data_IF_814794720244
#
_entry.id   IF_814794720244
#
_cell.length_a   1.000
_cell.length_b   1.000
_cell.length_c   1.000
_cell.angle_alpha   90.00
_cell.angle_beta   90.00
_cell.angle_gamma   90.00
#
_symmetry.space_group_name_H-M   'P 1'
#
loop_
_entity.id
_entity.type
_entity.pdbx_description
1 polymer ?
#
# COMPACT_ATOMS: atom_id res chain seq x y z
N UNK A 1 -46.45 -62.44 23.18
CA UNK A 1 -44.94 -61.70 23.27
C UNK A 1 -45.39 -60.26 22.52
N UNK A 2 -45.85 -59.06 23.38
CA UNK A 2 -47.13 -58.12 22.53
C UNK A 2 -45.54 -57.08 21.89
N UNK A 3 -45.74 -56.64 20.69
CA UNK A 3 -45.64 -56.08 20.06
C UNK A 3 -46.15 -54.35 20.48
N UNK A 4 -45.76 -53.57 21.46
CA UNK A 4 -45.96 -52.53 21.65
C UNK A 4 -45.58 -51.30 20.17
N UNK A 5 -46.68 -51.14 19.59
CA UNK A 5 -46.70 -50.09 18.40
C UNK A 5 -46.57 -48.65 18.92
N UNK A 6 -44.98 -48.20 19.10
CA UNK A 6 -44.04 -46.81 18.96
C UNK A 6 -45.09 -45.71 18.21
N UNK A 7 -46.25 -45.77 18.15
CA UNK A 7 -46.97 -44.54 17.39
C UNK A 7 -45.81 -43.39 17.66
N UNK A 8 -44.86 -43.12 16.78
CA UNK A 8 -44.35 -41.63 16.39
C UNK A 8 -45.55 -40.71 16.21
N UNK A 9 -45.73 -39.82 17.64
CA UNK A 9 -46.55 -38.70 17.89
C UNK A 9 -46.20 -37.57 16.87
N UNK A 10 -46.85 -37.45 15.90
CA UNK A 10 -46.21 -36.64 14.67
C UNK A 10 -46.98 -35.15 15.26
N UNK A 11 -47.54 -35.04 16.42
CA UNK A 11 -48.11 -33.73 16.82
C UNK A 11 -46.70 -33.36 17.91
N UNK A 12 -45.53 -33.87 18.69
CA UNK A 12 -44.79 -33.76 19.50
C UNK A 12 -43.64 -32.94 18.78
N UNK A 13 -43.89 -33.19 17.03
CA UNK A 13 -42.61 -32.45 16.64
C UNK A 13 -43.16 -31.02 15.80
N UNK A 14 -44.61 -30.94 15.79
CA UNK A 14 -44.88 -29.55 15.66
C UNK A 14 -44.41 -28.18 16.65
N UNK A 15 -44.30 -28.84 17.80
CA UNK A 15 -44.40 -27.42 18.77
C UNK A 15 -42.38 -27.56 19.15
N UNK A 16 -41.87 -28.19 18.01
CA UNK A 16 -40.55 -27.48 17.74
C UNK A 16 -40.41 -26.77 16.81
N UNK A 17 -41.12 -26.07 16.20
CA UNK A 17 -40.81 -24.85 15.47
C UNK A 17 -40.16 -23.72 16.72
N UNK A 18 -39.37 -24.07 17.03
CA UNK A 18 -38.03 -22.93 17.77
C UNK A 18 -38.16 -21.63 17.02
N UNK A 19 -38.90 -20.86 18.15
CA UNK A 19 -39.02 -19.69 18.34
C UNK A 19 -37.27 -19.39 18.46
N UNK A 20 -36.86 -19.00 17.36
CA UNK A 20 -35.24 -18.85 17.25
C UNK A 20 -35.94 -17.31 16.80
N UNK A 21 -35.08 -16.52 18.06
CA UNK A 21 -35.32 -14.95 18.33
C UNK A 21 -34.42 -14.58 16.92
N UNK A 22 -34.30 -13.98 16.33
CA UNK A 22 -33.82 -13.32 15.28
C UNK A 22 -32.84 -12.40 15.88
N UNK A 23 -32.81 -11.81 16.75
CA UNK A 23 -31.85 -11.05 17.80
C UNK A 23 -30.97 -12.14 18.31
N UNK A 24 -29.68 -11.45 18.19
CA UNK A 24 -28.47 -12.35 18.51
C UNK A 24 -28.25 -12.19 19.96
N UNK A 25 -28.54 -13.64 20.96
CA UNK A 25 -28.23 -13.73 22.03
C UNK A 25 -26.87 -12.76 22.39
N UNK A 26 -27.20 -12.62 23.97
CA UNK A 26 -26.10 -11.83 24.62
C UNK A 26 -24.91 -12.06 23.97
N UNK A 27 -24.45 -13.65 24.27
CA UNK A 27 -23.09 -14.15 24.08
C UNK A 27 -22.13 -13.66 22.49
N UNK A 28 -23.81 -13.64 21.12
CA UNK A 28 -23.10 -13.73 20.23
C UNK A 28 -22.89 -11.91 20.09
N UNK A 29 -23.48 -11.37 20.59
CA UNK A 29 -23.03 -10.05 21.06
C UNK A 29 -21.83 -9.68 20.81
N UNK A 30 -21.38 -10.24 22.37
CA UNK A 30 -20.36 -9.64 23.06
C UNK A 30 -18.94 -10.77 21.79
N UNK A 31 -19.46 -11.73 21.07
CA UNK A 31 -18.75 -12.57 20.11
C UNK A 31 -18.27 -11.57 19.11
N UNK A 32 -19.36 -10.90 18.37
CA UNK A 32 -19.45 -9.93 17.43
C UNK A 32 -18.40 -9.05 17.81
N UNK A 33 -18.46 -8.35 19.00
CA UNK A 33 -17.94 -7.43 19.27
C UNK A 33 -15.95 -7.18 19.43
N UNK A 34 -16.21 -8.58 19.94
CA UNK A 34 -14.60 -9.15 20.23
C UNK A 34 -14.02 -9.43 18.89
N UNK A 35 -14.52 -9.89 17.84
CA UNK A 35 -14.28 -10.09 16.20
C UNK A 35 -14.25 -8.88 15.87
N UNK A 36 -14.92 -7.74 16.08
CA UNK A 36 -14.70 -6.44 15.61
C UNK A 36 -13.49 -6.35 15.93
N UNK A 37 -13.53 -5.76 17.37
CA UNK A 37 -12.22 -5.44 17.51
C UNK A 37 -10.79 -6.06 17.62
N UNK A 38 -10.68 -7.21 17.46
CA UNK A 38 -9.72 -8.09 16.70
C UNK A 38 -9.76 -7.66 15.14
N UNK A 39 -10.48 -7.07 14.35
CA UNK A 39 -10.72 -7.21 13.11
C UNK A 39 -9.88 -6.04 13.07
N UNK A 40 -10.15 -4.78 13.78
CA UNK A 40 -9.61 -3.56 13.36
C UNK A 40 -8.38 -3.47 14.26
N UNK A 41 -7.76 -3.87 15.02
CA UNK A 41 -6.61 -4.27 15.68
C UNK A 41 -5.62 -5.32 14.20
N UNK A 42 -6.40 -6.10 13.44
CA UNK A 42 -5.42 -6.35 12.33
C UNK A 42 -5.13 -5.10 10.97
N UNK A 43 -6.14 -4.73 10.74
CA UNK A 43 -6.22 -3.82 9.46
C UNK A 43 -5.27 -2.22 10.20
N UNK A 44 -5.26 -2.09 11.63
CA UNK A 44 -4.57 -1.37 12.16
C UNK A 44 -2.82 -1.68 11.84
N UNK A 45 -2.60 -2.60 12.27
CA UNK A 45 -1.75 -2.99 12.17
C UNK A 45 -0.97 -3.30 10.41
N UNK A 46 -1.90 -4.28 9.63
CA UNK A 46 -1.50 -3.66 8.00
C UNK A 46 -1.04 -2.39 7.59
N UNK A 47 -1.91 -1.68 8.40
CA UNK A 47 -1.93 -0.09 8.24
C UNK A 47 -0.47 0.05 8.34
N UNK A 48 -0.12 0.03 9.35
CA UNK A 48 1.07 0.11 10.42
C UNK A 48 2.46 -0.61 9.62
N UNK A 49 2.53 -1.75 8.80
CA UNK A 49 3.22 -2.46 8.20
C UNK A 49 3.42 -1.43 7.07
N UNK A 50 2.62 -1.30 6.02
CA UNK A 50 2.24 -0.32 4.91
C UNK A 50 3.35 0.55 4.86
N UNK A 51 2.68 1.12 5.99
CA UNK A 51 3.26 2.73 6.45
C UNK A 51 4.96 2.81 6.67
N UNK A 52 5.57 1.84 7.34
CA UNK A 52 6.85 1.43 7.87
C UNK A 52 7.63 1.02 6.81
N UNK A 53 7.39 -0.05 5.67
CA UNK A 53 7.11 0.07 4.21
C UNK A 53 7.42 0.64 3.53
N UNK A 54 6.58 1.48 3.68
CA UNK A 54 6.79 3.06 2.52
C UNK A 54 8.04 3.71 3.10
N UNK A 55 7.63 4.18 4.36
CA UNK A 55 9.00 4.65 4.93
C UNK A 55 11.02 4.26 4.70
N UNK A 56 10.48 2.65 4.27
CA UNK A 56 12.00 2.56 4.31
C UNK A 56 12.81 2.37 2.52
N UNK A 57 11.17 2.06 1.97
CA UNK A 57 11.47 2.08 0.55
C UNK A 57 11.65 3.93 -0.09
N UNK A 58 11.16 5.07 0.59
CA UNK A 58 11.22 6.00 0.49
C UNK A 58 12.75 6.49 0.96
N UNK A 59 13.24 6.22 1.53
CA UNK A 59 14.23 6.71 2.04
C UNK A 59 15.59 6.34 1.16
N UNK A 60 15.10 4.13 0.92
CA UNK A 60 15.96 4.18 -0.16
C UNK A 60 16.32 4.76 -1.65
N UNK A 61 14.74 4.93 -1.97
CA UNK A 61 14.64 5.60 -3.33
C UNK A 61 15.20 7.11 -3.18
N UNK A 62 14.93 7.86 -2.16
CA UNK A 62 15.50 9.08 -1.35
C UNK A 62 16.92 9.41 -1.58
N UNK A 63 17.86 7.94 -1.41
CA UNK A 63 18.91 8.47 -1.13
C UNK A 63 19.84 8.12 -2.68
N UNK A 64 18.69 7.05 -3.46
CA UNK A 64 19.32 6.11 -4.70
C UNK A 64 19.18 8.40 -5.76
N UNK A 65 18.01 8.55 -5.33
CA UNK A 65 17.80 10.31 -6.36
C UNK A 65 18.93 10.81 -5.78
N UNK A 66 19.12 10.99 -5.03
CA UNK A 66 20.36 12.00 -4.16
C UNK A 66 21.40 11.65 -4.78
N UNK A 67 22.08 10.35 -4.77
CA UNK A 67 23.59 10.23 -5.53
C UNK A 67 23.28 9.89 -7.07
N UNK A 68 22.46 9.43 -8.08
CA UNK A 68 22.04 9.98 -9.32
C UNK A 68 22.21 11.96 -9.42
N UNK A 69 21.43 12.37 -8.90
CA UNK A 69 21.89 13.87 -9.18
C UNK A 69 23.38 14.40 -9.16
N UNK A 70 23.88 13.92 -8.12
CA UNK A 70 25.36 14.43 -7.71
C UNK A 70 26.10 13.87 -8.42
N UNK A 71 25.69 12.58 -9.57
CA UNK A 71 26.44 11.90 -10.59
C UNK A 71 26.44 12.44 -11.72
N UNK A 72 25.54 13.42 -11.82
CA UNK A 72 24.83 13.88 -13.49
C UNK A 72 25.40 15.03 -12.87
N UNK A 73 25.34 15.96 -11.87
CA UNK A 73 25.92 17.53 -11.87
C UNK A 73 27.74 17.09 -11.66
N UNK A 74 28.18 15.97 -11.10
CA UNK A 74 29.39 15.66 -11.61
C UNK A 74 29.88 15.61 -13.11
N UNK A 75 28.96 14.93 -14.00
CA UNK A 75 29.90 14.54 -15.26
C UNK A 75 29.40 16.00 -15.78
N UNK A 76 28.86 16.58 -15.63
CA UNK A 76 28.45 18.14 -16.40
C UNK A 76 29.57 18.92 -15.76
N UNK A 77 30.00 19.13 -14.46
CA UNK A 77 31.19 19.88 -14.02
C UNK A 77 32.48 19.38 -15.06
N UNK A 78 32.42 17.86 -15.34
CA UNK A 78 33.59 17.15 -15.83
C UNK A 78 33.85 17.18 -17.24
N UNK A 79 32.18 17.55 -17.51
CA UNK A 79 32.16 17.50 -19.61
C UNK A 79 32.83 19.61 -19.60
N UNK A 80 32.56 20.52 -18.73
CA UNK A 80 32.74 21.69 -18.60
C UNK A 80 34.27 22.45 -18.34
N UNK A 81 34.92 21.59 -17.15
CA UNK A 81 36.07 21.75 -17.03
C UNK A 81 37.16 20.70 -17.54
N UNK A 82 36.75 19.61 -17.88
CA UNK A 82 37.31 18.25 -18.03
C UNK A 82 37.35 18.79 -20.08
N UNK A 83 36.88 19.67 -20.98
CA UNK A 83 37.43 20.27 -22.47
C UNK A 83 38.48 21.28 -22.07
N UNK A 84 38.19 21.89 -21.01
CA UNK A 84 39.18 22.90 -20.87
C UNK A 84 40.54 22.21 -20.60
N UNK A 85 40.95 21.35 -19.74
CA UNK A 85 41.91 20.66 -19.07
C UNK A 85 42.61 19.45 -20.27
N UNK A 86 41.65 19.43 -21.51
CA UNK A 86 41.67 18.17 -22.42
C UNK A 86 41.59 16.83 -22.37
N UNK A 87 41.35 16.44 -21.05
CA UNK A 87 41.33 15.13 -20.49
C UNK A 87 39.87 14.40 -20.94
N UNK A 88 38.50 14.95 -20.89
CA UNK A 88 37.39 15.04 -21.37
C UNK A 88 36.67 16.01 -22.02
N UNK A 89 37.04 14.82 -23.46
CA UNK A 89 35.54 15.80 -24.45
C UNK A 89 34.47 14.87 -25.03
N UNK A 90 33.16 15.05 -23.86
CA UNK A 90 32.36 14.73 -24.67
C UNK A 90 31.48 15.06 -25.79
N UNK A 91 30.61 14.25 -26.50
CA UNK A 91 29.98 15.36 -27.33
C UNK A 91 28.62 16.08 -27.28
N UNK A 92 28.84 17.21 -27.55
CA UNK A 92 27.29 18.11 -27.49
C UNK A 92 26.28 17.55 -27.11
N UNK A 93 25.74 16.21 -28.33
CA UNK A 93 24.76 15.49 -28.19
C UNK A 93 24.24 14.51 -27.00
N UNK A 94 25.51 14.30 -26.40
CA UNK A 94 25.36 13.70 -24.79
C UNK A 94 25.38 14.81 -23.78
N UNK A 95 25.77 15.66 -24.00
CA UNK A 95 25.76 16.25 -22.86
C UNK A 95 23.96 17.03 -22.75
N UNK A 96 23.79 17.75 -23.99
CA UNK A 96 22.24 18.17 -24.25
C UNK A 96 21.46 17.10 -23.90
N UNK A 97 21.84 15.34 -23.99
CA UNK A 97 21.03 14.66 -23.98
C UNK A 97 20.70 14.52 -22.52
N UNK A 98 21.97 14.71 -21.90
CA UNK A 98 21.79 14.37 -20.59
C UNK A 98 21.21 15.58 -19.68
N UNK A 99 21.24 16.65 -20.02
CA UNK A 99 20.91 17.82 -19.10
C UNK A 99 19.29 17.64 -19.48
N UNK A 100 18.68 17.63 -20.53
CA UNK A 100 17.22 17.20 -21.35
C UNK A 100 16.61 16.37 -20.40
N UNK A 101 17.16 15.02 -20.17
CA UNK A 101 16.82 13.96 -19.19
C UNK A 101 16.55 14.20 -18.35
N UNK A 102 17.43 15.06 -17.16
CA UNK A 102 17.57 15.31 -15.68
C UNK A 102 16.52 16.55 -15.94
N UNK A 103 16.45 17.67 -16.74
CA UNK A 103 15.17 18.86 -16.81
C UNK A 103 14.03 17.81 -16.67
N UNK A 104 13.79 16.80 -17.97
CA UNK A 104 12.57 16.10 -17.87
C UNK A 104 11.95 14.99 -16.59
N UNK A 105 13.26 14.87 -15.82
CA UNK A 105 12.72 14.10 -14.56
C UNK A 105 12.63 15.05 -13.03
N UNK A 106 12.73 16.11 -13.74
CA UNK A 106 12.49 17.34 -12.61
C UNK A 106 10.94 17.65 -12.70
N UNK A 107 11.14 17.99 -14.07
CA UNK A 107 9.60 18.53 -14.51
C UNK A 107 8.28 17.29 -14.09
N UNK A 108 8.72 15.87 -14.35
CA UNK A 108 7.93 14.57 -14.02
C UNK A 108 7.27 14.50 -13.06
N UNK A 109 8.77 14.60 -11.86
CA UNK A 109 8.58 14.63 -10.64
C UNK A 109 7.20 16.07 -10.37
N UNK A 110 8.00 17.00 -10.45
CA UNK A 110 6.98 18.08 -9.93
C UNK A 110 5.03 17.97 -10.55
N UNK A 111 5.44 17.46 -11.56
CA UNK A 111 4.26 17.06 -12.20
C UNK A 111 3.16 16.27 -11.44
N UNK A 112 4.23 15.34 -10.86
CA UNK A 112 3.68 13.97 -10.13
C UNK A 112 2.70 14.79 -8.71
N UNK A 113 3.37 15.37 -8.37
CA UNK A 113 3.95 15.81 -6.71
C UNK A 113 2.27 16.84 -6.75
N UNK A 114 2.59 17.68 -7.93
CA UNK A 114 1.46 18.70 -7.73
C UNK A 114 -0.04 18.09 -8.24
N UNK A 115 -0.02 17.10 -9.13
CA UNK A 115 -1.49 16.07 -9.03
C UNK A 115 -1.62 15.28 -8.10
N UNK A 116 -0.62 15.28 -6.96
CA UNK A 116 -0.70 14.19 -5.64
C UNK A 116 -1.14 15.33 -4.83
N UNK A 117 -0.60 16.63 -4.92
CA UNK A 117 -1.50 17.75 -3.75
C UNK A 117 -2.39 18.08 -4.19
N UNK A 118 -2.99 17.97 -5.77
CA UNK A 118 -4.05 19.25 -5.77
C UNK A 118 -5.04 17.97 -6.58
N UNK A 119 -5.01 16.65 -6.40
CA UNK A 119 -5.97 16.03 -6.92
C UNK A 119 -7.12 15.39 -6.14
N UNK A 120 -6.65 15.32 -4.43
CA UNK A 120 -7.12 15.31 -3.44
C UNK A 120 -8.27 16.42 -3.40
N UNK A 121 -9.02 17.07 -4.15
CA UNK A 121 -10.22 18.12 -4.15
C UNK A 121 -11.13 17.40 -5.94
#
# INVERSE_FOLDING_TARGET
>A
MSRKSLELDLNAIHDTSQNVSSEPDEKTKEEIASLEAESKRLDNEGKRQDIEARKEYANKIFKLIRIWLICVVTIVLLAGFGSKCGWFKMADSVLIALITTTTASIVGLFAIVANYLFKDK
#
